data_IF_666252383516
#
_entry.id   IF_666252383516
#
_cell.length_a   1.000
_cell.length_b   1.000
_cell.length_c   1.000
_cell.angle_alpha   90.00
_cell.angle_beta   90.00
_cell.angle_gamma   90.00
#
_symmetry.space_group_name_H-M   'P 1'
#
loop_
_entity.id
_entity.type
_entity.pdbx_description
1 polymer ?
#
# COMPACT_ATOMS: atom_id res chain seq x y z
N UNK A 1 43.25 -18.16 15.05
CA UNK A 1 42.58 -16.28 14.82
C UNK A 1 41.12 -16.12 13.47
N UNK A 2 41.37 -16.29 12.36
CA UNK A 2 40.69 -16.01 11.60
C UNK A 2 39.29 -16.84 11.34
N UNK A 3 39.40 -17.95 11.72
CA UNK A 3 37.97 -18.98 11.89
C UNK A 3 37.18 -18.59 13.38
N UNK A 4 37.95 -17.81 14.08
CA UNK A 4 37.06 -17.37 15.13
C UNK A 4 36.48 -15.72 14.95
N UNK A 5 37.34 -15.11 14.25
CA UNK A 5 36.57 -13.78 13.20
C UNK A 5 34.95 -14.29 12.84
N UNK A 6 35.35 -15.24 12.09
CA UNK A 6 34.20 -16.26 10.86
C UNK A 6 32.71 -16.66 11.72
N UNK A 7 33.17 -17.01 12.88
CA UNK A 7 31.98 -17.67 13.62
C UNK A 7 31.61 -16.17 14.16
N UNK A 8 32.08 -15.13 14.69
CA UNK A 8 31.78 -14.00 15.16
C UNK A 8 30.79 -13.09 14.21
N UNK A 9 31.30 -13.27 12.82
CA UNK A 9 30.38 -12.76 11.78
C UNK A 9 29.23 -13.25 11.53
N UNK A 10 29.61 -15.09 11.56
CA UNK A 10 28.22 -15.81 10.98
C UNK A 10 27.47 -15.41 12.36
N UNK A 11 28.02 -15.27 13.92
CA UNK A 11 26.76 -15.33 14.56
C UNK A 11 26.17 -13.76 14.36
N UNK A 12 26.69 -12.59 14.17
CA UNK A 12 26.56 -11.46 14.10
C UNK A 12 25.57 -11.64 12.92
N UNK A 13 25.23 -12.23 11.80
CA UNK A 13 24.91 -12.63 10.91
C UNK A 13 23.36 -12.88 10.95
N UNK A 14 23.26 -14.09 12.09
CA UNK A 14 22.49 -14.29 12.39
C UNK A 14 21.40 -13.81 13.18
N UNK A 15 22.01 -12.84 14.26
CA UNK A 15 21.48 -12.16 14.82
C UNK A 15 20.57 -10.77 13.75
N UNK A 16 20.99 -10.59 13.39
CA UNK A 16 20.33 -9.28 12.10
C UNK A 16 19.08 -10.12 11.68
N UNK A 17 19.11 -11.08 11.41
CA UNK A 17 17.80 -12.03 10.13
C UNK A 17 16.11 -11.65 11.43
N UNK A 18 16.53 -12.09 12.80
CA UNK A 18 15.25 -11.86 13.72
C UNK A 18 14.73 -11.31 14.01
N UNK A 19 14.53 -10.04 13.52
CA UNK A 19 13.83 -9.21 14.04
C UNK A 19 12.61 -8.08 12.76
N UNK A 20 13.06 -8.71 11.80
CA UNK A 20 12.20 -7.98 10.68
C UNK A 20 10.93 -8.27 10.12
N UNK A 21 10.60 -9.76 10.87
CA UNK A 21 9.54 -10.30 9.33
C UNK A 21 7.95 -10.63 11.00
N UNK A 22 8.38 -9.81 12.30
CA UNK A 22 7.04 -10.39 13.15
C UNK A 22 6.44 -8.33 12.66
N UNK A 23 7.08 -7.55 12.56
CA UNK A 23 6.50 -6.14 12.64
C UNK A 23 6.19 -5.83 11.25
N UNK A 24 6.48 -6.54 10.15
CA UNK A 24 5.97 -6.56 8.56
C UNK A 24 4.43 -7.46 8.98
N UNK A 25 4.39 -8.55 9.51
CA UNK A 25 3.46 -9.07 9.43
C UNK A 25 2.11 -8.22 10.59
N UNK A 26 2.83 -8.04 11.36
CA UNK A 26 1.26 -6.95 12.13
C UNK A 26 0.71 -5.66 11.41
N UNK A 27 2.12 -5.10 10.76
CA UNK A 27 1.22 -3.95 9.74
C UNK A 27 0.42 -4.25 8.30
N UNK A 28 0.55 -5.49 8.20
CA UNK A 28 -0.08 -6.29 7.05
C UNK A 28 -1.80 -6.19 7.66
N UNK A 29 -1.94 -6.52 8.56
CA UNK A 29 -3.34 -6.93 9.19
C UNK A 29 -4.20 -5.98 9.30
N UNK A 30 -3.22 -4.49 9.61
CA UNK A 30 -4.22 -3.25 9.43
C UNK A 30 -4.02 -2.46 8.62
N UNK A 31 -4.01 -2.59 7.31
CA UNK A 31 -3.80 -1.27 5.99
C UNK A 31 -4.92 -2.15 5.34
N UNK A 32 -5.75 -1.56 4.41
CA UNK A 32 -6.25 -1.46 3.19
C UNK A 32 -5.28 -0.53 2.00
N UNK A 33 -4.97 -1.65 1.02
CA UNK A 33 -4.13 -1.38 0.40
C UNK A 33 -5.06 -1.31 -0.98
N UNK A 34 -4.79 -0.07 -1.41
CA UNK A 34 -5.80 0.77 -2.74
C UNK A 34 -4.83 0.35 -4.12
N UNK A 35 -4.32 -0.45 -5.16
CA UNK A 35 -4.19 -1.04 -6.00
C UNK A 35 -4.37 -0.69 -7.21
N UNK A 36 -3.54 0.08 -8.17
CA UNK A 36 -4.37 0.89 -9.48
C UNK A 36 -3.19 0.22 -10.55
N UNK A 37 -3.91 -0.45 -11.92
CA UNK A 37 -3.08 -0.80 -12.65
C UNK A 37 -2.80 0.35 -13.89
N UNK A 38 -1.52 0.25 -14.73
CA UNK A 38 -1.49 1.43 -15.51
C UNK A 38 -1.43 0.37 -16.78
N UNK A 39 -1.87 1.33 -17.71
CA UNK A 39 -2.03 0.74 -19.38
C UNK A 39 -0.95 -0.24 -20.06
N UNK A 40 0.19 0.85 -19.58
CA UNK A 40 1.25 0.18 -19.96
C UNK A 40 2.61 0.40 -19.23
N UNK A 41 4.14 0.15 -19.18
CA UNK A 41 5.14 0.26 -18.66
C UNK A 41 5.54 2.05 -19.16
N UNK A 42 5.05 2.76 -20.01
CA UNK A 42 5.69 3.92 -20.41
C UNK A 42 5.33 4.75 -18.97
N UNK A 43 6.78 6.05 -18.73
CA UNK A 43 6.40 6.72 -18.18
C UNK A 43 4.86 7.32 -17.66
N UNK A 44 4.73 7.56 -19.07
CA UNK A 44 3.36 8.71 -18.92
C UNK A 44 1.95 8.06 -18.08
N UNK A 45 2.15 6.81 -18.77
CA UNK A 45 0.87 5.67 -17.71
C UNK A 45 1.36 5.53 -16.56
N UNK A 46 2.76 5.16 -16.06
CA UNK A 46 2.99 5.20 -14.55
C UNK A 46 3.03 6.29 -14.02
N UNK A 47 3.10 7.17 -14.53
CA UNK A 47 2.62 8.80 -13.68
C UNK A 47 1.25 8.86 -13.53
N UNK A 48 0.20 8.86 -14.90
CA UNK A 48 -0.95 8.54 -14.68
C UNK A 48 -1.14 8.11 -13.56
N UNK A 49 -1.04 6.56 -13.35
CA UNK A 49 -1.42 5.78 -12.16
C UNK A 49 -0.97 6.21 -10.95
N UNK A 50 0.43 6.72 -10.20
CA UNK A 50 0.58 7.69 -9.29
C UNK A 50 0.19 8.71 -8.97
N UNK A 51 -0.75 9.60 -9.93
CA UNK A 51 -1.48 10.50 -9.67
C UNK A 51 -3.04 10.19 -9.20
N UNK A 52 -3.67 9.51 -9.90
CA UNK A 52 -4.74 8.69 -9.70
C UNK A 52 -5.09 8.42 -8.48
N UNK A 53 -4.22 7.51 -8.11
CA UNK A 53 -3.75 6.79 -6.70
C UNK A 53 -3.66 7.61 -5.80
N UNK A 54 -2.85 8.59 -5.64
CA UNK A 54 -2.95 10.10 -5.10
C UNK A 54 -4.51 10.55 -4.36
N UNK A 55 -5.00 10.81 -5.76
CA UNK A 55 -6.47 11.52 -6.17
C UNK A 55 -7.00 10.54 -5.09
N UNK A 56 -7.31 9.61 -5.47
CA UNK A 56 -8.42 8.39 -5.11
C UNK A 56 -7.83 8.03 -2.94
N UNK A 57 -6.78 8.19 -2.95
CA UNK A 57 -6.40 8.00 -1.29
C UNK A 57 -6.54 9.36 -1.07
N UNK A 58 -6.41 10.64 -1.06
CA UNK A 58 -6.50 11.39 -0.35
C UNK A 58 -8.71 12.18 -0.36
N UNK A 59 -9.17 11.52 -1.27
CA UNK A 59 -10.71 11.10 -1.24
C UNK A 59 -11.02 10.05 0.06
N UNK A 60 -10.48 9.06 0.03
CA UNK A 60 -10.77 7.91 0.51
C UNK A 60 -10.48 8.34 2.39
N UNK A 61 -9.55 8.82 2.39
CA UNK A 61 -8.77 8.67 3.71
C UNK A 61 -9.37 9.78 4.69
N UNK A 62 -10.76 10.73 4.61
CA UNK A 62 -11.50 11.14 5.97
C UNK A 62 -12.51 10.03 6.13
N UNK A 63 -12.77 9.24 5.29
CA UNK A 63 -13.64 8.46 5.71
C UNK A 63 -13.42 6.84 6.50
N UNK A 64 -11.57 6.70 5.90
CA UNK A 64 -11.31 5.48 6.69
C UNK A 64 -10.52 5.68 7.86
N UNK A 65 -10.36 7.05 8.18
CA UNK A 65 -10.39 7.68 9.52
C UNK A 65 -11.21 7.72 10.61
N UNK A 66 -12.95 7.31 10.08
CA UNK A 66 -13.89 7.29 10.43
C UNK A 66 -13.74 5.60 11.42
N UNK A 67 -13.61 4.56 11.15
CA UNK A 67 -13.56 3.00 11.34
C UNK A 67 -12.00 3.21 12.50
N UNK A 68 -12.73 2.56 13.50
CA UNK A 68 -11.39 2.17 14.81
C UNK A 68 -10.93 0.61 14.07
N UNK A 69 -11.46 0.08 13.58
CA UNK A 69 -11.62 -1.39 12.45
C UNK A 69 -11.25 -1.40 11.37
N UNK A 70 -10.20 -2.40 10.71
CA UNK A 70 -10.16 -2.62 9.28
C UNK A 70 -11.59 -3.17 8.83
N UNK A 71 -12.13 -4.36 9.54
CA UNK A 71 -13.24 -5.15 8.99
C UNK A 71 -14.18 -3.97 8.51
N UNK A 72 -14.69 -3.26 9.61
CA UNK A 72 -15.59 -2.41 8.98
C UNK A 72 -15.50 -1.46 7.85
N UNK A 73 -14.19 -0.96 7.78
CA UNK A 73 -13.39 -0.37 6.81
C UNK A 73 -13.66 -1.15 5.48
N UNK A 74 -13.23 -2.30 5.49
CA UNK A 74 -13.33 -3.19 4.78
C UNK A 74 -15.03 -3.23 4.14
N UNK A 75 -16.10 -3.95 4.93
CA UNK A 75 -17.45 -4.16 4.62
C UNK A 75 -17.79 -2.29 3.93
N UNK A 76 -17.42 -1.46 4.59
CA UNK A 76 -17.61 0.01 3.98
C UNK A 76 -17.00 -0.27 2.47
N UNK A 77 -15.97 -0.69 2.01
CA UNK A 77 -15.41 -0.39 1.08
C UNK A 77 -16.37 -1.17 -0.37
N UNK A 78 -16.72 -2.78 0.52
CA UNK A 78 -17.17 -3.24 -0.64
C UNK A 78 -18.70 -3.21 -0.58
N UNK A 79 -19.17 -2.14 0.32
CA UNK A 79 -20.67 -1.67 -0.24
C UNK A 79 -20.63 -0.25 -1.04
N UNK A 80 -19.68 0.29 -0.94
CA UNK A 80 -19.59 1.41 -1.86
C UNK A 80 -18.58 0.99 -2.72
N UNK A 81 -18.25 0.40 -3.34
CA UNK A 81 -17.28 -0.01 -4.42
C UNK A 81 -18.08 1.18 -5.70
N UNK A 82 -18.81 1.14 -6.10
CA UNK A 82 -19.49 2.25 -7.17
C UNK A 82 -18.87 3.60 -6.92
N UNK A 83 -18.84 4.12 -5.90
CA UNK A 83 -18.58 5.85 -5.34
C UNK A 83 -17.01 5.84 -5.84
N UNK A 84 -16.52 4.32 -5.17
CA UNK A 84 -14.57 4.44 -5.84
C UNK A 84 -14.80 4.52 -7.31
N UNK A 85 -15.49 4.04 -7.63
CA UNK A 85 -15.43 3.70 -8.81
C UNK A 85 -15.98 5.09 -10.19
N UNK A 86 -17.37 5.99 -9.52
CA UNK A 86 -17.30 6.94 -10.02
C UNK A 86 -15.99 8.27 -9.57
N UNK A 87 -15.55 8.28 -8.48
CA UNK A 87 -14.54 9.14 -8.05
C UNK A 87 -13.08 8.88 -9.25
N UNK A 88 -12.99 7.64 -9.67
CA UNK A 88 -12.05 7.16 -10.53
C UNK A 88 -12.33 7.88 -12.11
N UNK A 89 -13.78 7.66 -12.66
CA UNK A 89 -14.25 7.99 -13.71
C UNK A 89 -14.58 9.70 -13.84
N UNK A 90 -14.49 10.52 -12.69
CA UNK A 90 -14.44 11.37 -12.42
C UNK A 90 -13.15 12.66 -12.59
N UNK A 91 -12.35 11.83 -12.09
CA UNK A 91 -10.53 11.80 -12.40
C UNK A 91 -10.10 11.97 -13.58
N UNK A 92 -10.63 10.86 -13.96
CA UNK A 92 -10.40 10.53 -15.87
C UNK A 92 -10.76 11.36 -16.51
N UNK A 93 -12.13 11.71 -16.26
CA UNK A 93 -13.05 12.78 -17.61
C UNK A 93 -11.88 14.06 -17.38
N UNK A 94 -11.75 14.50 -16.05
CA UNK A 94 -11.47 15.83 -16.00
C UNK A 94 -9.68 16.00 -16.66
N UNK A 95 -9.36 15.04 -16.69
CA UNK A 95 -7.67 15.21 -17.55
C UNK A 95 -8.06 14.83 -19.43
N UNK A 96 -8.82 15.13 -19.93
CA UNK A 96 -9.47 14.80 -21.22
C UNK A 96 -10.08 16.58 -21.28
N UNK A 97 -10.41 16.99 -20.62
CA UNK A 97 -11.09 18.19 -20.67
C UNK A 97 -9.26 19.60 -20.86
#
# INVERSE_FOLDING_TARGET
>A
MKKILLLYMFLFLVLCVVDTTQTAQNISTKVLRFHVIANSDSNDDQDEKLRLKSYIVEKLRPIMQSFDNVNDAKKWVNNHQQIIENLCYSYLKNLVK
#
